data_IF_931466085014
#
_entry.id   IF_931466085014
#
_cell.length_a   1.000
_cell.length_b   1.000
_cell.length_c   1.000
_cell.angle_alpha   90.00
_cell.angle_beta   90.00
_cell.angle_gamma   90.00
#
_symmetry.space_group_name_H-M   'P 1'
#
loop_
_entity.id
_entity.type
_entity.pdbx_description
1 polymer ?
#
# COMPACT_ATOMS: atom_id res chain seq x y z
N UNK A 1 -3.66 -13.72 12.41
CA UNK A 1 -3.33 -13.83 11.37
C UNK A 1 -2.72 -12.84 10.55
N UNK A 2 -4.13 -12.18 10.07
CA UNK A 2 -4.40 -10.37 9.36
C UNK A 2 -3.39 -9.76 9.83
N UNK A 3 -2.99 -9.68 10.74
CA UNK A 3 -1.86 -8.37 11.29
C UNK A 3 -0.67 -8.27 10.94
N UNK A 4 0.12 -10.25 10.97
CA UNK A 4 1.17 -10.40 10.49
C UNK A 4 1.33 -10.22 8.80
N UNK A 5 0.30 -10.28 7.87
CA UNK A 5 0.35 -10.12 6.80
C UNK A 5 0.53 -8.43 6.28
N UNK A 6 -0.26 -7.31 7.10
CA UNK A 6 -0.35 -6.25 6.69
C UNK A 6 1.52 -5.80 7.28
N UNK A 7 2.05 -5.81 8.74
CA UNK A 7 3.40 -5.84 8.99
C UNK A 7 4.59 -6.65 8.32
N UNK A 8 4.29 -7.32 6.79
CA UNK A 8 4.88 -7.86 6.11
C UNK A 8 4.71 -6.95 5.31
N UNK A 9 4.14 -6.66 4.32
CA UNK A 9 3.49 -5.77 3.25
C UNK A 9 4.03 -4.48 3.45
N UNK A 10 3.83 -3.63 4.70
CA UNK A 10 4.01 -2.32 5.09
C UNK A 10 5.97 -2.47 5.26
N UNK A 11 6.63 -3.65 5.52
CA UNK A 11 7.99 -3.91 5.61
C UNK A 11 8.65 -3.96 4.13
N UNK A 12 7.93 -4.41 3.36
CA UNK A 12 8.39 -4.60 1.82
C UNK A 12 8.08 -3.42 1.14
N UNK A 13 6.76 -2.60 1.69
CA UNK A 13 7.17 -1.23 0.34
C UNK A 13 7.92 0.14 1.08
N UNK A 14 8.66 -0.60 2.48
CA UNK A 14 9.55 0.70 3.09
C UNK A 14 10.61 0.61 2.75
N UNK A 15 10.51 -1.29 1.91
CA UNK A 15 11.85 -1.51 1.38
C UNK A 15 12.28 -0.78 -0.27
N UNK A 16 11.28 -0.97 -0.65
CA UNK A 16 10.85 -0.54 -2.02
C UNK A 16 11.31 1.25 -1.74
N UNK A 17 10.92 2.07 -1.27
CA UNK A 17 10.92 3.41 -0.77
C UNK A 17 12.52 3.88 -0.52
N UNK A 18 13.17 3.05 0.26
CA UNK A 18 14.36 2.72 1.03
C UNK A 18 15.19 2.48 -0.13
N UNK A 19 15.56 1.51 -1.08
CA UNK A 19 16.07 0.58 -1.80
C UNK A 19 16.35 1.03 -3.26
N UNK A 20 15.24 1.76 -3.53
CA UNK A 20 14.88 1.72 -5.13
C UNK A 20 14.46 3.61 -5.24
N UNK A 21 14.27 3.82 -3.99
CA UNK A 21 13.90 5.21 -3.81
C UNK A 21 14.43 6.02 -4.86
N UNK A 22 15.42 5.98 -5.86
CA UNK A 22 15.95 6.65 -6.43
C UNK A 22 15.72 6.22 -7.56
N UNK A 23 15.45 5.20 -8.08
CA UNK A 23 15.01 4.52 -9.09
C UNK A 23 13.31 4.62 -10.08
N UNK A 24 12.67 5.05 -8.71
CA UNK A 24 11.29 5.41 -8.99
C UNK A 24 10.91 6.93 -9.00
N UNK A 25 9.80 7.31 -9.90
CA UNK A 25 9.67 8.74 -10.38
C UNK A 25 9.02 9.30 -8.81
N UNK A 26 9.16 10.55 -8.85
CA UNK A 26 8.69 11.19 -7.84
C UNK A 26 7.12 10.52 -7.56
N UNK A 27 6.29 10.84 -8.85
CA UNK A 27 4.75 10.14 -8.43
C UNK A 27 4.89 9.14 -7.67
N UNK A 28 5.48 8.11 -8.19
CA UNK A 28 5.80 6.45 -7.50
C UNK A 28 6.05 6.45 -6.34
N UNK A 29 6.91 7.31 -5.93
CA UNK A 29 7.63 7.56 -4.46
C UNK A 29 6.45 7.83 -3.69
N UNK A 30 5.65 8.81 -4.42
CA UNK A 30 4.34 9.45 -3.78
C UNK A 30 3.51 8.77 -3.53
N UNK A 31 3.35 7.53 -4.23
CA UNK A 31 2.22 6.74 -4.32
C UNK A 31 2.75 5.67 -3.29
N UNK A 32 3.97 5.43 -3.43
CA UNK A 32 4.54 4.35 -2.24
C UNK A 32 4.67 4.91 -0.54
N UNK A 33 4.55 5.87 -0.77
CA UNK A 33 4.18 6.46 0.80
C UNK A 33 3.23 6.99 1.22
N UNK A 34 1.91 7.09 -0.05
CA UNK A 34 0.52 6.80 0.19
C UNK A 34 -0.13 5.22 0.74
N UNK A 35 0.65 4.58 0.23
CA UNK A 35 0.50 3.00 0.60
C UNK A 35 1.15 2.93 1.77
N UNK A 36 2.39 3.27 2.29
CA UNK A 36 2.68 3.30 3.72
C UNK A 36 1.91 4.02 4.91
N UNK A 37 1.40 5.16 4.55
CA UNK A 37 1.11 5.72 5.48
C UNK A 37 -0.70 4.70 5.42
N UNK A 38 -1.38 4.40 4.81
CA UNK A 38 -2.58 3.72 4.78
C UNK A 38 -2.45 2.22 5.44
N UNK A 39 -0.98 1.68 5.49
CA UNK A 39 -0.94 0.41 6.05
C UNK A 39 -0.42 0.67 7.53
N UNK A 40 0.21 1.32 7.88
CA UNK A 40 0.18 2.26 9.06
C UNK A 40 -0.96 2.35 10.06
N UNK A 41 -2.05 3.26 9.33
CA UNK A 41 -3.07 3.38 9.54
C UNK A 41 -3.90 2.07 9.50
N UNK A 42 -3.79 1.45 9.16
CA UNK A 42 -4.61 -0.13 9.15
C UNK A 42 -4.03 -0.71 10.12
N UNK A 43 -2.89 -0.61 10.25
CA UNK A 43 -1.77 -1.20 11.62
C UNK A 43 -2.54 -0.88 13.01
N UNK A 44 -2.46 0.32 12.83
CA UNK A 44 -3.15 1.12 14.43
C UNK A 44 -4.84 0.19 14.44
N UNK A 45 -5.35 0.89 13.67
CA UNK A 45 -6.83 0.12 13.27
C UNK A 45 -7.30 -1.55 14.01
N UNK A 46 -6.40 -2.03 13.65
CA UNK A 46 -6.15 -3.71 13.67
C UNK A 46 -5.94 -3.59 15.47
N UNK A 47 -5.02 -2.67 15.92
CA UNK A 47 -4.80 -3.24 17.83
C UNK A 47 -6.12 -2.54 18.41
N UNK A 48 -6.74 -1.22 17.63
CA UNK A 48 -7.72 -0.99 18.53
C UNK A 48 -9.52 -1.59 18.48
N UNK A 49 -9.69 -3.04 17.03
CA UNK A 49 -9.99 -3.97 17.35
C UNK A 49 -10.63 -3.37 16.15
N UNK A 50 -10.72 -2.29 15.14
CA UNK A 50 -11.24 -1.28 14.33
C UNK A 50 -11.01 -2.88 12.99
N UNK A 51 -12.15 -3.01 12.28
CA UNK A 51 -11.74 -3.85 11.25
C UNK A 51 -11.50 -3.07 9.81
N UNK A 52 -10.25 -3.64 9.07
CA UNK A 52 -10.26 -3.28 7.90
C UNK A 52 -11.59 -3.05 7.10
N UNK A 53 -11.82 -1.99 6.19
CA UNK A 53 -12.98 -2.65 5.12
C UNK A 53 -13.39 -2.90 4.71
N UNK A 54 -14.22 -2.96 3.56
CA UNK A 54 -13.66 -2.95 1.67
C UNK A 54 -13.37 -2.16 1.18
N UNK A 55 -13.49 -1.17 1.40
CA UNK A 55 -13.30 0.39 0.79
C UNK A 55 -11.83 0.51 1.14
N UNK A 56 -11.10 0.30 2.36
CA UNK A 56 -9.68 0.58 3.06
C UNK A 56 -9.21 -0.69 2.09
N UNK A 57 -9.55 -1.89 1.49
CA UNK A 57 -8.81 -3.21 1.15
C UNK A 57 -8.58 -2.51 -0.52
N UNK A 58 -9.78 -2.16 -1.20
CA UNK A 58 -10.22 -1.44 -2.38
C UNK A 58 -8.61 -0.30 -2.88
N UNK A 59 -8.93 0.88 -2.07
CA UNK A 59 -7.82 1.61 -1.95
C UNK A 59 -6.31 1.07 -2.25
N UNK A 60 -6.01 0.52 -1.11
CA UNK A 60 -4.85 -0.03 -1.02
C UNK A 60 -4.60 -0.98 -1.92
N UNK A 61 -5.32 -1.50 -2.81
CA UNK A 61 -5.15 -2.58 -4.00
C UNK A 61 -4.84 -1.82 -5.15
N UNK A 62 -5.62 -0.49 -5.33
CA UNK A 62 -5.80 -0.10 -6.49
C UNK A 62 -4.67 1.35 -6.31
N UNK A 63 -3.80 1.86 -5.52
CA UNK A 63 -2.59 2.71 -5.06
C UNK A 63 -1.81 1.95 -5.26
N UNK A 64 -1.82 0.37 -5.66
CA UNK A 64 -0.46 -1.10 -5.81
C UNK A 64 -0.49 -0.84 -6.99
N UNK A 65 -1.85 -0.71 -7.35
CA UNK A 65 -1.94 -1.40 -8.75
C UNK A 65 -1.13 -0.15 -9.38
N UNK A 66 -2.04 0.97 -9.37
CA UNK A 66 -1.34 2.27 -9.96
C UNK A 66 0.34 2.26 -10.22
N UNK A 67 0.48 1.78 -8.92
CA UNK A 67 1.79 1.89 -8.97
C UNK A 67 2.89 0.90 -10.14
N UNK A 68 1.79 0.09 -10.09
CA UNK A 68 2.73 -1.54 -11.24
C UNK A 68 2.51 -0.88 -12.39
N UNK A 69 1.58 0.93 -12.92
CA UNK A 69 1.23 0.60 -14.31
C UNK A 69 -0.44 0.41 -14.52
N UNK A 70 -0.66 -0.23 -13.85
CA UNK A 70 -2.32 -0.08 -14.22
C UNK A 70 -2.83 0.91 -13.66
N UNK A 71 -3.48 1.99 -14.55
CA UNK A 71 -4.00 2.97 -14.43
C UNK A 71 -5.44 3.03 -14.69
N UNK A 72 -6.02 1.95 -15.44
CA UNK A 72 -7.26 1.43 -15.53
C UNK A 72 -7.97 0.57 -15.31
N UNK A 73 -8.83 0.21 -14.89
CA UNK A 73 -9.40 -0.91 -14.78
C UNK A 73 -9.88 -1.80 -15.96
N UNK A 74 -9.72 -1.14 -17.31
CA UNK A 74 -9.73 -1.75 -18.73
C UNK A 74 -8.17 -2.60 -18.26
N UNK A 75 -7.02 -2.07 -17.93
CA UNK A 75 -6.04 -2.85 -17.64
C UNK A 75 -5.72 -4.46 -17.32
N UNK A 76 -7.07 -4.55 -16.62
CA UNK A 76 -6.71 -5.65 -15.34
C UNK A 76 -7.72 -6.86 -16.22
N UNK A 77 -8.56 -6.58 -17.00
CA UNK A 77 -9.84 -7.42 -17.87
C UNK A 77 -9.28 -7.85 -19.37
#
# INVERSE_FOLDING_TARGET
>A
MKNIQLLELRKRVQQLVSKNGYAFSDEDLSLLKEVLNELDVQIENSKSSKKMTLLDFASLTFKLLKFFGFDNFEDII
#
